data_IF_390820948331
#
_entry.id   IF_390820948331
#
_cell.length_a   1.000
_cell.length_b   1.000
_cell.length_c   1.000
_cell.angle_alpha   90.00
_cell.angle_beta   90.00
_cell.angle_gamma   90.00
#
_symmetry.space_group_name_H-M   'P 1'
#
loop_
_entity.id
_entity.type
_entity.pdbx_description
1 polymer ?
#
# COMPACT_ATOMS: atom_id res chain seq x y z
N UNK A 1 -43.84 44.57 -15.96
CA UNK A 1 -43.92 43.57 -14.57
C UNK A 1 -44.99 42.64 -14.63
N UNK A 2 -44.53 41.55 -15.50
CA UNK A 2 -45.21 40.81 -15.78
C UNK A 2 -46.08 39.63 -14.60
N UNK A 3 -46.90 39.11 -14.84
CA UNK A 3 -48.16 38.52 -13.60
C UNK A 3 -47.80 37.27 -14.22
N UNK A 4 -48.16 36.99 -13.07
CA UNK A 4 -48.66 35.21 -12.51
C UNK A 4 -49.57 34.54 -14.04
N UNK A 5 -48.76 33.41 -14.50
CA UNK A 5 -49.45 32.27 -15.00
C UNK A 5 -49.74 30.96 -14.83
N UNK A 6 -50.74 30.88 -14.39
CA UNK A 6 -51.36 29.59 -13.75
C UNK A 6 -51.30 28.46 -14.98
N UNK A 7 -51.15 27.51 -15.16
CA UNK A 7 -50.84 26.35 -16.81
C UNK A 7 -51.67 25.09 -15.97
N UNK A 8 -52.91 24.86 -15.84
CA UNK A 8 -53.45 23.20 -16.23
C UNK A 8 -53.05 22.98 -17.10
N UNK A 9 -52.20 21.55 -16.63
CA UNK A 9 -51.84 20.27 -18.07
C UNK A 9 -52.12 19.02 -17.51
N UNK A 10 -53.75 18.69 -17.83
CA UNK A 10 -53.67 17.36 -17.64
C UNK A 10 -53.24 16.51 -19.04
N UNK A 11 -52.22 15.62 -18.32
CA UNK A 11 -51.25 14.92 -18.83
C UNK A 11 -52.38 12.97 -19.12
N UNK A 12 -52.82 12.66 -19.61
CA UNK A 12 -53.59 11.31 -19.70
C UNK A 12 -52.49 10.81 -18.96
N UNK A 13 -53.43 9.32 -17.91
CA UNK A 13 -52.86 8.56 -17.95
C UNK A 13 -53.24 7.23 -18.74
N UNK A 14 -52.11 6.21 -19.35
CA UNK A 14 -52.29 5.05 -20.34
C UNK A 14 -52.03 4.11 -19.38
N UNK A 15 -52.97 3.21 -19.57
CA UNK A 15 -53.17 1.62 -18.55
C UNK A 15 -52.08 0.98 -18.84
N UNK A 16 -51.73 -0.51 -18.03
CA UNK A 16 -50.20 -0.69 -18.00
C UNK A 16 -50.70 -1.51 -18.98
N UNK A 17 -49.78 -2.15 -19.71
CA UNK A 17 -49.31 -3.20 -21.08
C UNK A 17 -48.46 -4.29 -20.11
N UNK A 18 -49.00 -5.46 -19.86
CA UNK A 18 -48.29 -6.25 -19.34
C UNK A 18 -47.64 -6.77 -20.82
N UNK A 19 -46.44 -7.45 -20.81
CA UNK A 19 -45.87 -8.53 -21.35
C UNK A 19 -45.42 -9.75 -21.08
N UNK A 20 -45.21 -10.50 -21.61
CA UNK A 20 -45.16 -12.17 -21.03
C UNK A 20 -43.11 -12.41 -20.49
N UNK A 21 -43.44 -13.28 -20.17
CA UNK A 21 -41.80 -14.13 -19.67
C UNK A 21 -41.11 -14.36 -20.63
N UNK A 22 -40.03 -13.88 -20.68
CA UNK A 22 -38.29 -14.25 -21.75
C UNK A 22 -37.61 -15.09 -21.07
N UNK A 23 -37.90 -16.64 -20.83
CA UNK A 23 -37.57 -17.80 -21.09
C UNK A 23 -35.60 -17.65 -20.84
N UNK A 24 -35.34 -18.27 -19.88
CA UNK A 24 -33.87 -18.96 -19.53
C UNK A 24 -33.81 -20.27 -20.48
N UNK A 25 -32.21 -20.55 -21.14
CA UNK A 25 -32.27 -21.45 -21.52
C UNK A 25 -31.22 -21.97 -20.12
N UNK A 26 -32.04 -23.77 -20.26
CA UNK A 26 -31.48 -24.59 -19.24
C UNK A 26 -30.06 -25.50 -19.25
N UNK A 27 -29.33 -25.89 -18.36
CA UNK A 27 -28.29 -26.74 -18.34
C UNK A 27 -28.54 -28.14 -19.17
N UNK A 28 -27.20 -28.40 -20.11
CA UNK A 28 -27.31 -29.46 -20.72
C UNK A 28 -26.03 -30.35 -19.59
N UNK A 29 -26.33 -31.10 -19.13
CA UNK A 29 -25.50 -32.14 -18.67
C UNK A 29 -25.40 -33.52 -19.33
N UNK A 30 -24.59 -33.54 -19.78
CA UNK A 30 -23.96 -34.64 -20.13
C UNK A 30 -22.32 -34.80 -20.59
N UNK A 31 -21.18 -36.28 -20.35
CA UNK A 31 -20.92 -37.26 -19.72
C UNK A 31 -19.88 -37.31 -19.63
N UNK A 32 -18.70 -37.97 -18.34
CA UNK A 32 -17.85 -38.04 -18.31
C UNK A 32 -16.95 -38.68 -19.67
N UNK A 33 -15.58 -38.14 -20.05
CA UNK A 33 -14.47 -39.05 -20.52
C UNK A 33 -13.33 -38.58 -19.17
N UNK A 34 -12.75 -39.40 -18.77
CA UNK A 34 -10.98 -39.26 -18.84
C UNK A 34 -10.22 -38.75 -19.51
N UNK A 35 -9.40 -37.93 -18.90
CA UNK A 35 -7.62 -37.27 -18.98
C UNK A 35 -6.80 -36.92 -17.95
N UNK A 36 -5.96 -37.42 -18.00
CA UNK A 36 -4.87 -37.57 -16.61
C UNK A 36 -4.02 -35.98 -17.18
N UNK A 37 -4.26 -35.03 -16.52
CA UNK A 37 -3.88 -33.89 -16.59
C UNK A 37 -2.81 -33.02 -15.73
N UNK A 38 -2.00 -33.67 -14.81
CA UNK A 38 -0.98 -33.41 -14.04
C UNK A 38 -0.97 -31.12 -13.20
N UNK A 39 -2.14 -31.39 -12.60
CA UNK A 39 -1.96 -29.92 -12.04
C UNK A 39 -1.02 -30.15 -10.86
N UNK A 40 0.09 -29.53 -11.25
CA UNK A 40 1.37 -29.09 -9.96
C UNK A 40 0.52 -27.78 -9.58
N UNK A 41 0.88 -27.29 -8.08
CA UNK A 41 0.26 -26.17 -7.49
C UNK A 41 1.53 -25.22 -7.31
N UNK A 42 1.07 -24.05 -7.73
CA UNK A 42 1.95 -23.17 -8.06
C UNK A 42 2.36 -22.62 -6.31
N UNK A 43 3.83 -23.34 -6.51
CA UNK A 43 4.48 -22.47 -5.14
C UNK A 43 5.14 -20.99 -5.49
N UNK A 44 4.43 -20.27 -4.56
CA UNK A 44 4.52 -19.07 -4.72
C UNK A 44 6.41 -19.11 -3.71
N UNK A 45 7.60 -18.90 -3.96
CA UNK A 45 8.74 -19.27 -2.71
C UNK A 45 8.61 -17.54 -2.08
N UNK A 46 8.10 -17.50 -0.93
CA UNK A 46 8.41 -16.55 0.27
C UNK A 46 9.92 -16.77 0.47
N UNK A 47 10.85 -16.00 -0.10
CA UNK A 47 12.28 -16.03 0.17
C UNK A 47 12.85 -15.01 1.19
N UNK A 48 12.69 -15.01 2.41
CA UNK A 48 13.20 -14.21 3.15
C UNK A 48 14.85 -13.83 2.76
N UNK A 49 15.41 -12.98 2.33
CA UNK A 49 16.46 -12.75 1.63
C UNK A 49 17.45 -12.16 3.21
N UNK A 50 18.38 -13.13 3.66
CA UNK A 50 19.32 -12.63 4.43
C UNK A 50 20.13 -11.71 3.62
N UNK A 51 20.78 -11.08 5.15
CA UNK A 51 21.08 -9.51 5.22
C UNK A 51 22.43 -9.52 4.91
N UNK A 52 23.51 -9.90 3.69
CA UNK A 52 24.77 -9.61 3.61
C UNK A 52 25.14 -9.17 2.40
N UNK A 53 25.42 -7.86 2.15
CA UNK A 53 26.02 -7.41 1.24
C UNK A 53 25.84 -6.07 1.20
N UNK A 54 25.79 -4.93 2.17
CA UNK A 54 25.20 -3.37 1.40
C UNK A 54 26.61 -3.17 2.74
N UNK A 55 27.88 -2.08 1.73
CA UNK A 55 29.01 -1.77 2.16
C UNK A 55 28.51 -0.47 2.29
N UNK A 56 28.24 0.05 3.56
CA UNK A 56 28.26 1.39 4.10
C UNK A 56 27.56 1.81 5.54
N UNK A 57 28.56 1.51 6.56
CA UNK A 57 28.12 1.37 8.03
C UNK A 57 27.37 2.79 8.48
N UNK A 58 26.92 2.97 8.56
CA UNK A 58 26.12 3.95 10.02
C UNK A 58 24.83 3.77 9.63
N UNK A 59 24.08 2.55 10.22
CA UNK A 59 22.58 2.80 10.66
C UNK A 59 23.05 2.43 12.58
N UNK A 60 22.67 3.22 13.43
CA UNK A 60 22.12 2.70 14.67
C UNK A 60 21.01 3.04 14.94
N UNK A 61 20.55 1.84 16.24
CA UNK A 61 19.17 1.04 16.16
C UNK A 61 18.56 0.51 14.45
N UNK A 62 18.63 -0.76 14.65
CA UNK A 62 17.66 -1.68 13.94
C UNK A 62 16.40 -1.21 14.05
N UNK A 63 15.80 -0.48 13.57
CA UNK A 63 14.16 -0.44 13.26
C UNK A 63 13.39 -1.54 12.58
N UNK A 64 12.39 -2.12 13.12
CA UNK A 64 11.83 -3.52 12.52
C UNK A 64 11.19 -3.04 11.45
N UNK A 65 11.40 -2.54 10.68
CA UNK A 65 10.15 -2.00 9.73
C UNK A 65 11.17 -1.94 8.50
N UNK A 66 12.28 -2.85 8.27
CA UNK A 66 12.87 -3.04 6.32
C UNK A 66 11.45 -4.36 6.10
N UNK A 67 10.85 -3.73 4.73
CA UNK A 67 10.07 -4.82 4.32
C UNK A 67 11.05 -4.49 2.84
N UNK A 68 10.46 -5.85 2.20
CA UNK A 68 11.82 -5.87 1.03
C UNK A 68 10.74 -6.53 -0.09
N UNK A 69 10.68 -6.19 -1.32
CA UNK A 69 10.36 -7.03 -2.25
C UNK A 69 11.16 -6.52 -3.77
N UNK A 70 11.33 -7.73 -4.12
CA UNK A 70 12.83 -7.92 -4.81
C UNK A 70 11.95 -8.92 -5.87
N UNK A 71 11.79 -8.51 -7.13
CA UNK A 71 11.61 -9.58 -8.08
C UNK A 71 12.59 -9.49 -9.22
N UNK A 72 13.13 -10.90 -9.29
CA UNK A 72 14.00 -11.22 -9.96
C UNK A 72 13.25 -12.06 -11.20
N UNK A 73 13.09 -11.81 -12.58
CA UNK A 73 12.88 -12.93 -13.62
C UNK A 73 13.34 -13.75 -13.13
N UNK A 74 13.38 -15.28 -13.44
CA UNK A 74 14.14 -16.40 -13.22
C UNK A 74 15.50 -16.93 -13.25
N UNK A 75 15.77 -17.84 -12.75
CA UNK A 75 17.53 -18.18 -12.30
C UNK A 75 18.49 -17.47 -13.32
N UNK A 76 18.07 -17.57 -14.30
CA UNK A 76 19.07 -16.85 -15.49
C UNK A 76 19.24 -15.84 -16.01
N UNK A 77 18.35 -14.49 -15.66
CA UNK A 77 18.52 -13.58 -15.97
C UNK A 77 19.13 -12.48 -14.83
N UNK A 78 20.40 -11.79 -15.80
CA UNK A 78 21.21 -11.06 -15.20
C UNK A 78 20.28 -9.30 -16.09
N UNK A 79 19.75 -8.48 -15.20
CA UNK A 79 19.82 -7.02 -15.77
C UNK A 79 20.51 -6.76 -17.02
N UNK A 80 20.67 -6.35 -17.94
CA UNK A 80 21.21 -5.44 -18.91
C UNK A 80 21.87 -4.30 -18.27
N UNK A 81 23.29 -3.87 -18.76
CA UNK A 81 23.62 -2.87 -18.29
C UNK A 81 22.53 -1.66 -18.33
N UNK A 82 22.46 -1.52 -20.17
CA UNK A 82 21.00 -0.35 -20.01
C UNK A 82 20.18 -0.32 -19.30
N UNK A 83 19.53 -1.43 -18.77
CA UNK A 83 18.66 -1.52 -17.73
C UNK A 83 19.29 -0.97 -16.60
N UNK A 84 19.96 -1.41 -15.85
CA UNK A 84 20.63 -0.49 -14.97
C UNK A 84 21.45 0.89 -14.75
N UNK A 85 21.78 1.21 -15.90
CA UNK A 85 22.00 2.62 -15.98
C UNK A 85 20.70 3.20 -16.18
N UNK A 86 19.40 2.91 -16.31
CA UNK A 86 18.40 3.59 -16.47
C UNK A 86 17.18 3.84 -15.31
N UNK A 87 17.88 2.32 -14.06
CA UNK A 87 17.94 2.38 -12.59
C UNK A 87 18.41 3.73 -12.06
N UNK A 88 19.95 3.24 -12.60
CA UNK A 88 20.86 4.35 -12.09
C UNK A 88 19.97 5.88 -12.29
N UNK A 89 19.57 6.39 -13.37
CA UNK A 89 19.22 7.17 -13.42
C UNK A 89 17.88 8.04 -13.07
N UNK A 90 17.28 6.84 -12.81
CA UNK A 90 15.56 7.11 -12.14
C UNK A 90 15.67 7.27 -10.56
N UNK A 91 16.38 6.65 -9.88
CA UNK A 91 17.03 7.12 -8.70
C UNK A 91 18.30 8.04 -8.54
N UNK A 92 18.84 8.55 -9.58
CA UNK A 92 19.37 10.09 -9.35
C UNK A 92 17.66 11.16 -9.60
N UNK A 93 17.05 11.08 -10.09
CA UNK A 93 15.88 11.39 -11.13
C UNK A 93 14.98 12.15 -9.33
N UNK A 94 14.96 10.58 -9.03
CA UNK A 94 13.97 10.39 -7.82
C UNK A 94 14.21 11.03 -6.58
N UNK A 95 15.75 11.07 -6.13
CA UNK A 95 16.18 12.04 -5.00
C UNK A 95 16.51 13.70 -5.59
N UNK A 96 16.59 13.95 -6.73
CA UNK A 96 15.93 15.36 -7.30
C UNK A 96 14.45 15.94 -7.00
N UNK A 97 13.38 15.10 -7.32
CA UNK A 97 12.07 15.09 -7.61
C UNK A 97 11.36 14.90 -5.95
N UNK A 98 11.67 14.29 -5.24
CA UNK A 98 11.30 14.12 -3.71
C UNK A 98 12.13 15.19 -2.54
N UNK A 99 13.37 15.55 -3.21
CA UNK A 99 14.14 16.33 -2.29
C UNK A 99 12.76 17.51 -1.44
N UNK A 100 11.85 18.33 -1.80
CA UNK A 100 11.44 19.53 -1.59
C UNK A 100 10.08 18.70 -0.55
N UNK A 101 9.38 17.82 -1.32
CA UNK A 101 8.02 17.91 -0.96
C UNK A 101 8.12 16.23 -0.15
N UNK A 102 9.05 15.61 -0.17
CA UNK A 102 9.11 14.07 0.19
C UNK A 102 8.07 13.38 -0.69
N UNK A 103 8.27 13.55 -1.71
CA UNK A 103 7.39 12.75 -2.64
C UNK A 103 7.82 13.11 -4.23
N UNK A 104 8.01 12.46 -4.95
CA UNK A 104 9.13 12.19 -6.38
C UNK A 104 8.35 10.69 -7.01
N UNK A 105 8.10 11.41 -8.66
CA UNK A 105 8.37 10.13 -9.68
C UNK A 105 8.91 10.09 -10.94
N UNK A 106 9.77 9.50 -11.19
CA UNK A 106 11.20 9.46 -12.25
C UNK A 106 10.76 7.84 -13.21
N UNK A 107 11.12 8.66 -14.71
CA UNK A 107 11.33 7.76 -15.55
C UNK A 107 12.47 7.70 -16.69
N UNK A 108 12.98 6.84 -16.63
CA UNK A 108 14.22 6.82 -17.46
C UNK A 108 14.33 6.01 -18.58
N UNK A 109 15.24 5.57 -19.30
CA UNK A 109 15.76 5.00 -19.95
C UNK A 109 14.20 4.67 -21.89
N UNK A 110 14.66 3.85 -22.56
CA UNK A 110 13.83 3.91 -23.61
C UNK A 110 13.52 1.93 -23.57
N UNK A 111 12.17 1.56 -24.47
CA UNK A 111 11.87 0.43 -24.65
C UNK A 111 13.03 -0.42 -24.89
N UNK A 112 13.02 -1.69 -24.98
CA UNK A 112 12.69 -2.23 -23.57
C UNK A 112 13.19 -2.46 -22.18
N UNK A 113 14.89 -1.04 -22.00
CA UNK A 113 15.12 -0.94 -20.74
C UNK A 113 14.54 0.20 -20.18
N UNK A 114 13.35 0.52 -20.33
CA UNK A 114 12.76 1.50 -19.51
C UNK A 114 12.41 1.25 -18.22
N UNK A 115 12.28 2.19 -16.98
CA UNK A 115 11.95 2.32 -15.60
C UNK A 115 10.98 3.58 -15.26
N UNK A 116 10.50 2.69 -14.44
CA UNK A 116 9.57 3.89 -13.83
C UNK A 116 9.80 3.72 -12.25
N UNK A 117 10.12 5.50 -11.35
CA UNK A 117 10.27 4.93 -10.10
C UNK A 117 9.00 6.03 -9.23
N UNK A 118 9.32 5.46 -8.24
CA UNK A 118 8.59 6.40 -6.96
C UNK A 118 9.21 6.38 -5.77
N UNK A 119 9.21 8.15 -5.08
CA UNK A 119 9.80 7.97 -3.81
C UNK A 119 8.84 8.41 -3.09
N UNK A 120 8.68 8.00 -1.72
CA UNK A 120 7.76 8.83 -0.78
C UNK A 120 8.49 8.61 0.60
N UNK A 121 8.48 9.87 1.31
CA UNK A 121 8.64 10.04 3.12
C UNK A 121 7.32 9.74 3.43
N UNK A 122 7.41 9.22 4.40
CA UNK A 122 5.92 9.52 5.90
C UNK A 122 5.93 10.39 5.81
N UNK A 123 4.79 10.74 6.13
CA UNK A 123 4.01 12.00 6.36
C UNK A 123 4.32 12.67 7.97
N UNK A 124 4.61 11.85 8.45
CA UNK A 124 5.44 12.02 9.99
C UNK A 124 7.34 12.32 10.13
N UNK A 125 7.68 11.96 8.88
CA UNK A 125 8.84 12.35 8.81
C UNK A 125 9.41 13.63 8.96
N UNK A 126 10.58 13.89 9.80
CA UNK A 126 10.98 15.14 9.72
C UNK A 126 11.65 15.61 8.38
N UNK A 127 11.77 17.01 8.51
CA UNK A 127 12.60 17.12 7.00
C UNK A 127 14.00 16.66 6.61
N UNK A 128 14.82 16.34 7.71
CA UNK A 128 16.04 16.34 7.71
C UNK A 128 15.90 14.42 7.56
N UNK A 129 15.04 13.53 8.14
CA UNK A 129 14.96 11.98 8.34
C UNK A 129 14.32 11.96 6.97
N UNK A 130 13.86 12.34 6.05
CA UNK A 130 12.92 12.67 4.76
C UNK A 130 14.54 12.44 3.41
N UNK A 131 15.10 13.56 3.91
CA UNK A 131 16.40 13.90 3.11
C UNK A 131 17.43 12.60 3.18
N UNK A 132 17.46 12.42 4.34
CA UNK A 132 18.54 11.17 5.13
C UNK A 132 18.03 9.96 4.33
N UNK A 133 17.01 9.47 4.63
CA UNK A 133 15.95 7.84 3.87
C UNK A 133 16.12 8.40 2.24
N UNK A 134 15.75 9.48 1.43
CA UNK A 134 16.00 9.81 0.27
C UNK A 134 17.57 9.53 0.16
N UNK A 135 18.28 10.10 0.28
CA UNK A 135 19.97 9.95 -0.22
C UNK A 135 20.50 8.12 0.32
N UNK A 136 19.61 8.21 1.21
CA UNK A 136 19.83 6.40 1.77
C UNK A 136 19.16 5.26 0.39
N UNK A 137 17.81 5.45 0.64
CA UNK A 137 17.31 4.85 -0.30
C UNK A 137 17.90 4.87 -2.02
N UNK A 138 17.79 6.31 -2.35
CA UNK A 138 18.89 6.49 -4.07
C UNK A 138 20.31 5.79 -3.93
N UNK A 139 20.94 5.44 -2.89
CA UNK A 139 22.35 5.23 -2.90
C UNK A 139 22.30 4.07 -4.28
N UNK A 140 22.95 4.01 -5.25
CA UNK A 140 23.01 3.07 -5.87
C UNK A 140 23.57 1.81 -5.58
N UNK A 141 22.93 0.85 -5.65
CA UNK A 141 23.58 -0.38 -5.01
C UNK A 141 23.32 -1.36 -6.43
N UNK A 142 24.03 -2.40 -6.40
CA UNK A 142 24.59 -3.76 -8.08
C UNK A 142 23.42 -4.49 -7.66
N UNK A 143 21.43 -4.13 -7.47
CA UNK A 143 20.86 -4.96 -6.99
C UNK A 143 20.50 -5.68 -8.17
N UNK A 144 20.29 -6.94 -7.79
CA UNK A 144 19.98 -8.00 -8.82
C UNK A 144 18.30 -7.86 -9.33
N UNK A 145 17.28 -6.90 -8.37
CA UNK A 145 16.30 -6.40 -8.50
C UNK A 145 15.81 -6.34 -9.78
N UNK A 146 14.84 -6.36 -10.81
CA UNK A 146 14.20 -5.95 -12.36
C UNK A 146 13.35 -5.25 -11.67
N UNK A 147 12.28 -5.67 -11.04
CA UNK A 147 11.38 -4.35 -10.09
C UNK A 147 11.96 -5.20 -8.55
N UNK A 148 11.68 -3.63 -7.66
CA UNK A 148 11.90 -3.44 -6.51
C UNK A 148 11.47 -2.60 -5.36
N UNK A 149 10.75 -2.93 -4.15
CA UNK A 149 9.82 -1.91 -3.45
C UNK A 149 10.76 -2.47 -2.25
N UNK A 150 11.30 -1.24 -1.36
CA UNK A 150 11.98 -1.42 -0.49
C UNK A 150 11.25 0.32 0.64
N UNK A 151 10.48 -0.25 1.85
CA UNK A 151 10.08 0.20 2.95
C UNK A 151 11.41 0.62 3.81
N UNK A 152 11.84 1.93 4.02
CA UNK A 152 12.91 1.94 4.76
C UNK A 152 11.96 2.48 6.25
N UNK A 153 12.67 3.50 7.18
CA UNK A 153 12.22 3.67 8.50
C UNK A 153 11.19 4.73 8.23
N UNK A 154 11.78 5.72 7.19
CA UNK A 154 11.13 6.84 7.35
C UNK A 154 10.85 7.29 5.21
N UNK A 155 10.81 6.62 4.33
CA UNK A 155 10.89 6.21 3.07
C UNK A 155 10.43 5.21 2.23
N UNK A 156 9.71 5.45 1.25
CA UNK A 156 9.54 4.24 0.39
C UNK A 156 10.22 4.44 -0.92
N UNK A 157 11.01 3.46 -1.75
CA UNK A 157 11.29 3.47 -2.59
C UNK A 157 10.80 2.13 -3.73
N UNK A 158 10.28 2.77 -4.61
CA UNK A 158 9.71 1.47 -5.69
C UNK A 158 10.49 1.96 -6.93
N UNK A 159 10.51 0.99 -7.62
CA UNK A 159 10.94 1.12 -9.05
C UNK A 159 10.30 -0.05 -10.03
N UNK A 160 9.98 0.02 -11.20
CA UNK A 160 9.79 -1.40 -12.20
C UNK A 160 9.75 -1.08 -13.58
N UNK A 161 9.90 -2.03 -14.31
CA UNK A 161 9.87 -2.36 -15.61
C UNK A 161 8.35 -1.59 -16.24
N UNK A 162 7.49 -1.94 -15.57
CA UNK A 162 6.23 -2.35 -15.57
C UNK A 162 5.53 -0.37 -15.36
N UNK A 163 4.89 -0.18 -16.17
CA UNK A 163 4.18 1.56 -15.61
C UNK A 163 3.42 1.26 -14.36
N UNK A 164 3.66 1.56 -13.26
CA UNK A 164 2.88 1.58 -11.92
C UNK A 164 2.46 3.38 -11.62
N UNK A 165 3.02 4.17 -12.21
CA UNK A 165 2.69 5.59 -12.18
C UNK A 165 0.69 5.61 -11.87
N UNK A 166 0.85 6.40 -10.62
CA UNK A 166 -1.01 6.66 -10.76
C UNK A 166 -2.08 5.61 -11.13
N UNK A 167 -1.47 4.20 -10.94
CA UNK A 167 -2.61 3.41 -11.36
C UNK A 167 -2.23 2.29 -10.06
N UNK A 168 -3.76 2.36 -9.09
CA UNK A 168 -4.09 1.51 -7.60
C UNK A 168 -3.50 0.23 -7.90
N UNK A 169 -2.85 -0.31 -7.08
CA UNK A 169 -1.74 -1.70 -6.96
C UNK A 169 -2.04 -2.04 -5.24
N UNK A 170 -2.99 -3.10 -5.27
CA UNK A 170 -3.68 -3.55 -4.02
C UNK A 170 -2.73 -5.22 -3.78
N UNK A 171 -1.85 -5.23 -4.57
CA UNK A 171 -1.00 -6.68 -4.63
C UNK A 171 -0.25 -6.47 -3.58
N UNK A 172 0.82 -7.97 -3.53
CA UNK A 172 1.71 -8.05 -2.42
C UNK A 172 1.47 -7.40 -0.80
N UNK A 173 0.78 -7.26 -0.29
CA UNK A 173 0.17 -7.11 1.06
C UNK A 173 1.00 -7.83 1.80
N UNK A 174 1.50 -6.97 2.90
CA UNK A 174 2.86 -7.69 3.67
C UNK A 174 2.55 -6.69 4.86
N UNK A 175 2.58 -7.50 5.61
CA UNK A 175 2.32 -7.19 7.47
C UNK A 175 3.76 -7.21 8.21
N UNK A 176 4.14 -6.61 9.18
CA UNK A 176 5.03 -6.42 9.83
C UNK A 176 4.54 -6.09 11.76
N UNK A 177 5.02 -7.01 12.73
CA UNK A 177 4.60 -6.66 14.00
C UNK A 177 5.69 -6.86 14.61
N UNK A 178 5.74 -6.03 15.53
CA UNK A 178 7.30 -6.25 17.08
C UNK A 178 6.62 -7.20 17.55
N UNK A 179 8.01 -8.42 17.63
CA UNK A 179 7.37 -10.18 18.37
C UNK A 179 7.91 -9.53 19.69
N UNK A 180 8.50 -8.33 20.17
CA UNK A 180 8.19 -8.13 21.95
C UNK A 180 7.13 -7.16 22.11
N UNK A 181 6.26 -7.15 21.20
CA UNK A 181 4.73 -6.23 21.45
C UNK A 181 4.01 -7.44 22.09
N UNK A 182 2.93 -6.97 23.03
CA UNK A 182 2.27 -8.15 24.11
C UNK A 182 1.19 -7.61 22.95
N UNK A 183 0.18 -9.05 22.93
CA UNK A 183 -1.31 -9.34 22.47
C UNK A 183 -2.07 -8.16 23.38
N UNK A 184 -2.88 -7.86 22.89
CA UNK A 184 -3.97 -7.01 23.40
C UNK A 184 -5.43 -7.35 24.21
N UNK A 185 -5.14 -7.46 25.49
CA UNK A 185 -5.54 -7.72 26.73
C UNK A 185 -7.50 -8.51 26.77
N UNK A 186 -7.80 -7.24 25.78
CA UNK A 186 -9.18 -7.63 25.13
C UNK A 186 -9.13 -7.05 23.49
N UNK A 187 -9.05 -8.29 22.89
CA UNK A 187 -8.92 -8.29 21.28
C UNK A 187 -10.28 -7.47 20.74
N UNK A 188 -11.55 -7.69 21.50
CA UNK A 188 -12.85 -7.37 20.94
C UNK A 188 -13.00 -5.64 21.12
N UNK A 189 -12.82 -5.36 22.41
CA UNK A 189 -12.44 -3.82 23.07
C UNK A 189 -11.60 -3.12 21.61
N UNK A 190 -10.64 -3.62 21.91
CA UNK A 190 -9.12 -3.36 21.22
C UNK A 190 -9.48 -2.88 19.53
N UNK A 191 -10.32 -3.99 18.87
CA UNK A 191 -10.49 -4.17 17.63
C UNK A 191 -11.67 -3.40 16.92
N UNK A 192 -12.43 -3.17 17.81
CA UNK A 192 -13.41 -2.04 17.82
C UNK A 192 -13.12 -0.14 17.72
N UNK A 193 -12.04 0.05 19.01
CA UNK A 193 -11.65 1.33 18.63
C UNK A 193 -10.29 1.42 17.79
N UNK A 194 -9.47 0.01 17.20
CA UNK A 194 -8.56 0.45 16.11
C UNK A 194 -9.38 0.17 14.81
N UNK A 195 -10.51 -0.44 14.80
CA UNK A 195 -11.21 -0.33 13.47
C UNK A 195 -11.78 1.70 13.51
N UNK A 196 -12.59 2.15 13.97
CA UNK A 196 -13.36 3.52 14.61
C UNK A 196 -11.65 4.03 14.09
N UNK A 197 -10.50 4.16 14.73
CA UNK A 197 -9.32 4.68 14.20
C UNK A 197 -9.08 4.88 12.94
N UNK A 198 -8.59 3.70 12.43
CA UNK A 198 -8.51 3.54 10.69
C UNK A 198 -9.30 3.78 9.77
N UNK A 199 -10.79 4.11 10.04
CA UNK A 199 -11.66 4.66 9.19
C UNK A 199 -11.71 5.92 9.49
N UNK A 200 -11.47 7.02 10.50
CA UNK A 200 -11.34 7.91 10.75
C UNK A 200 -10.29 8.79 9.99
N UNK A 201 -9.05 8.24 9.93
CA UNK A 201 -7.83 8.09 9.62
C UNK A 201 -7.66 8.39 7.98
N UNK A 202 -8.72 7.33 7.45
CA UNK A 202 -8.78 6.79 5.98
C UNK A 202 -9.74 8.25 5.52
N UNK A 203 -10.89 8.59 6.14
CA UNK A 203 -11.92 9.63 5.25
C UNK A 203 -10.81 10.99 5.67
N UNK A 204 -9.72 11.14 6.85
CA UNK A 204 -9.12 12.56 6.59
C UNK A 204 -8.51 12.18 6.01
N UNK A 205 -7.45 11.29 5.55
CA UNK A 205 -6.07 11.41 4.14
C UNK A 205 -6.74 11.33 3.12
N UNK A 206 -8.04 11.17 2.57
CA UNK A 206 -8.78 11.10 1.90
C UNK A 206 -9.85 11.96 1.39
N UNK A 207 -9.76 13.22 2.50
CA UNK A 207 -10.35 14.84 2.36
C UNK A 207 -9.52 15.40 2.40
N UNK A 208 -8.05 15.29 2.60
CA UNK A 208 -7.68 16.39 2.91
C UNK A 208 -6.81 16.96 1.70
N UNK A 209 -6.99 18.21 1.38
CA UNK A 209 -6.76 19.57 0.76
C UNK A 209 -5.18 19.29 0.14
N UNK A 210 -4.38 18.84 1.12
CA UNK A 210 -3.42 19.25 1.49
C UNK A 210 -1.79 18.64 0.33
N UNK A 211 -2.94 17.45 -0.14
CA UNK A 211 -2.56 16.33 -1.15
C UNK A 211 -1.44 15.73 -0.68
N UNK A 212 -1.14 15.28 0.36
CA UNK A 212 -0.28 14.57 1.64
C UNK A 212 -0.35 12.99 1.17
N UNK A 213 -2.27 12.66 1.30
CA UNK A 213 -2.50 11.42 1.33
C UNK A 213 -2.42 10.67 2.87
N UNK A 214 -2.30 11.58 3.80
CA UNK A 214 -1.87 11.05 4.83
C UNK A 214 -2.38 11.17 6.32
N UNK A 215 -2.88 11.10 7.15
CA UNK A 215 -3.42 11.01 8.67
C UNK A 215 -2.76 10.43 9.58
N UNK A 216 -2.91 10.95 10.78
CA UNK A 216 -2.41 10.03 11.88
C UNK A 216 -3.39 10.88 13.33
N UNK A 217 -3.21 10.26 14.28
CA UNK A 217 -4.24 9.97 15.10
C UNK A 217 -4.25 8.82 16.57
N UNK A 218 -4.91 9.23 17.39
CA UNK A 218 -5.03 8.16 18.62
C UNK A 218 -6.38 8.30 19.06
N UNK A 219 -6.86 6.87 19.73
CA UNK A 219 -7.81 6.83 20.11
C UNK A 219 -7.88 6.08 21.55
N UNK A 220 -8.22 5.99 22.49
CA UNK A 220 -8.18 5.17 23.61
C UNK A 220 -9.06 3.89 23.70
N UNK A 221 -7.94 3.00 24.53
CA UNK A 221 -9.02 1.44 24.73
C UNK A 221 -10.03 1.35 25.79
N UNK A 222 -8.37 1.50 26.88
CA UNK A 222 -8.75 1.62 28.44
C UNK A 222 -7.93 3.06 29.33
N UNK A 223 -8.15 2.96 30.41
CA UNK A 223 -7.52 3.95 31.27
C UNK A 223 -6.36 3.85 31.19
N UNK A 224 -5.46 4.67 30.43
CA UNK A 224 -3.94 4.60 30.42
C UNK A 224 -3.47 3.30 29.23
N UNK A 225 -4.44 2.73 28.04
CA UNK A 225 -3.95 2.85 26.75
C UNK A 225 -4.47 3.27 26.03
N UNK A 226 -3.91 3.32 24.74
CA UNK A 226 -4.42 4.42 24.03
C UNK A 226 -3.52 3.78 22.64
N UNK A 227 -4.67 3.46 21.43
CA UNK A 227 -3.84 3.08 20.29
C UNK A 227 -3.31 4.48 19.53
N UNK A 228 -2.13 4.84 19.08
CA UNK A 228 -1.54 5.71 18.49
C UNK A 228 -1.51 4.74 16.63
N UNK A 229 -1.81 5.33 15.45
CA UNK A 229 -2.12 5.04 14.40
C UNK A 229 -1.79 5.95 13.42
N UNK A 230 -1.49 5.47 12.15
CA UNK A 230 -1.36 6.32 10.94
C UNK A 230 -1.54 5.59 9.67
N UNK A 231 -2.31 6.61 8.89
CA UNK A 231 -2.58 5.74 7.48
C UNK A 231 -1.84 6.78 6.13
N UNK A 232 -0.94 6.32 5.12
CA UNK A 232 -0.60 6.95 3.90
C UNK A 232 -0.79 6.25 2.78
N UNK A 233 -1.29 7.23 1.58
CA UNK A 233 -1.41 6.24 0.19
C UNK A 233 0.12 7.39 -0.64
N UNK A 234 0.69 6.62 -1.55
CA UNK A 234 1.46 7.63 -2.68
C UNK A 234 0.75 8.24 -3.10
N UNK A 235 1.21 9.50 -3.49
CA UNK A 235 0.44 10.84 -3.94
C UNK A 235 0.55 10.77 -5.73
N UNK A 236 0.72 9.97 -6.27
CA UNK A 236 0.52 9.75 -7.66
C UNK A 236 -0.81 8.91 -8.50
N UNK A 237 -2.11 8.48 -7.14
CA UNK A 237 -3.22 8.15 -7.46
C UNK A 237 -4.30 8.98 -6.42
N UNK A 238 -5.73 8.81 -7.56
CA UNK A 238 -6.79 9.31 -6.93
C UNK A 238 -7.16 8.96 -5.26
N UNK A 239 -7.75 10.38 -5.14
CA UNK A 239 -8.19 9.78 -3.46
C UNK A 239 -9.16 8.52 -3.23
N UNK A 240 -10.05 8.78 -4.00
CA UNK A 240 -10.94 7.51 -4.21
C UNK A 240 -10.24 6.31 -4.26
N UNK A 241 -9.00 6.03 -4.86
CA UNK A 241 -7.98 4.78 -5.26
C UNK A 241 -7.04 4.79 -3.50
N UNK A 242 -6.80 5.44 -3.77
CA UNK A 242 -6.32 5.60 -1.87
C UNK A 242 -7.17 5.17 -0.58
N UNK A 243 -8.64 5.54 -0.80
CA UNK A 243 -9.71 5.18 -0.04
C UNK A 243 -10.08 3.66 -0.20
N UNK A 244 -9.98 3.48 -1.35
CA UNK A 244 -9.92 1.76 -1.49
C UNK A 244 -8.50 0.81 -1.31
N UNK A 245 -7.60 1.72 -1.38
CA UNK A 245 -6.56 0.95 -0.91
C UNK A 245 -6.34 0.80 0.61
N UNK A 246 -6.62 1.67 1.03
CA UNK A 246 -6.87 1.99 2.36
C UNK A 246 -7.77 1.02 2.91
N UNK A 247 -8.80 0.63 2.54
CA UNK A 247 -9.85 -0.08 3.19
C UNK A 247 -9.31 -1.50 2.69
N UNK A 248 -8.61 -2.27 2.14
CA UNK A 248 -8.12 -3.57 1.44
C UNK A 248 -7.69 -3.96 2.59
N UNK A 249 -6.51 -2.98 3.58
CA UNK A 249 -5.67 -3.05 4.19
C UNK A 249 -6.06 -3.13 5.57
N UNK A 250 -7.28 -2.48 5.42
CA UNK A 250 -8.05 -2.63 6.65
C UNK A 250 -8.52 -4.17 7.57
N UNK A 251 -9.38 -4.07 5.94
CA UNK A 251 -9.91 -5.96 5.86
C UNK A 251 -8.85 -6.94 5.81
N UNK A 252 -7.85 -6.70 5.71
CA UNK A 252 -6.81 -7.38 5.82
C UNK A 252 -6.15 -7.51 7.31
N UNK A 253 -5.89 -6.88 8.14
CA UNK A 253 -5.89 -6.64 9.65
C UNK A 253 -6.53 -7.30 10.47
N UNK A 254 -8.04 -7.29 10.26
CA UNK A 254 -9.00 -8.21 10.66
C UNK A 254 -8.80 -9.65 10.45
N UNK A 255 -7.95 -9.89 9.16
CA UNK A 255 -7.75 -11.30 9.29
C UNK A 255 -6.05 -11.65 9.72
N UNK A 256 -5.04 -10.72 9.46
CA UNK A 256 -3.93 -11.47 9.79
C UNK A 256 -3.42 -10.91 11.27
N UNK A 257 -4.27 -9.89 11.96
CA UNK A 257 -3.64 -9.20 12.93
C UNK A 257 -4.43 -8.83 13.94
N UNK A 258 -5.26 -9.67 14.46
CA UNK A 258 -6.75 -9.46 15.14
C UNK A 258 -6.54 -8.65 16.65
N UNK A 259 -5.52 -9.63 17.15
CA UNK A 259 -5.02 -9.26 18.64
C UNK A 259 -3.68 -8.19 18.86
N UNK A 260 -2.94 -8.39 17.61
CA UNK A 260 -1.44 -7.67 17.81
C UNK A 260 -1.74 -6.34 17.87
N UNK A 261 -0.62 -5.38 18.79
CA UNK A 261 -0.63 -3.93 19.17
C UNK A 261 -0.03 -3.32 18.68
N UNK A 262 1.08 -3.61 17.72
CA UNK A 262 1.91 -3.15 16.72
C UNK A 262 2.35 -3.81 15.80
N UNK A 263 1.01 -3.27 14.50
CA UNK A 263 1.46 -3.56 13.03
C UNK A 263 2.04 -2.56 12.26
N UNK A 264 2.61 -2.75 11.41
CA UNK A 264 2.98 -2.26 9.77
C UNK A 264 2.17 -2.81 8.72
N UNK A 265 1.39 -2.78 8.08
CA UNK A 265 1.08 -3.26 6.87
C UNK A 265 1.00 -2.12 5.93
N UNK A 266 1.15 -2.48 4.49
CA UNK A 266 1.62 -2.58 3.73
C UNK A 266 1.00 -2.53 2.13
N UNK A 267 0.04 -1.83 1.28
CA UNK A 267 0.25 -2.55 -0.11
C UNK A 267 1.31 -1.79 -1.14
N UNK A 268 1.12 -2.04 -2.49
CA UNK A 268 2.50 -1.01 -2.98
C UNK A 268 1.78 0.31 -3.27
N UNK A 269 0.89 0.63 -2.76
CA UNK A 269 0.09 2.11 -2.89
C UNK A 269 -0.46 2.37 -1.61
N UNK A 270 -0.69 1.73 -0.31
CA UNK A 270 -0.84 2.71 0.74
C UNK A 270 -0.16 1.77 1.85
N UNK A 271 -0.59 2.12 3.09
CA UNK A 271 0.45 1.65 4.49
C UNK A 271 -0.21 2.15 5.58
N UNK A 272 -0.58 1.16 6.37
CA UNK A 272 -1.39 1.72 7.71
C UNK A 272 -0.40 0.91 9.08
N UNK A 273 -0.24 1.78 9.64
CA UNK A 273 0.48 1.65 10.94
C UNK A 273 -0.33 2.04 12.34
N UNK A 274 -0.28 0.98 13.28
CA UNK A 274 -0.75 1.10 14.54
C UNK A 274 0.51 0.72 15.57
N UNK A 275 0.11 1.28 16.55
CA UNK A 275 0.91 0.79 17.82
C UNK A 275 0.17 1.23 18.91
N UNK A 276 0.33 0.49 20.23
CA UNK A 276 -0.03 1.12 21.96
C UNK A 276 1.33 1.58 22.43
N UNK A 277 1.79 2.83 22.52
CA UNK A 277 3.02 2.64 22.73
C UNK A 277 3.82 2.35 24.50
N UNK A 278 2.57 2.08 25.00
CA UNK A 278 2.33 2.23 26.39
C UNK A 278 2.90 0.51 26.82
N UNK A 279 3.00 -0.22 25.74
CA UNK A 279 3.09 -1.72 25.84
C UNK A 279 4.59 -1.81 24.84
N UNK A 280 5.15 -0.76 24.79
CA UNK A 280 6.43 -0.92 23.87
C UNK A 280 7.63 -0.64 24.93
N UNK A 281 7.41 -0.35 25.49
CA UNK A 281 8.66 0.08 26.82
C UNK A 281 8.83 -1.02 28.03
N UNK A 282 8.18 -2.09 28.12
CA UNK A 282 8.07 -3.09 29.09
C UNK A 282 9.55 -3.80 29.16
N UNK A 283 10.04 -4.15 28.31
CA UNK A 283 11.69 -4.77 27.38
C UNK A 283 12.85 -4.13 28.53
N UNK A 284 12.95 -2.93 28.92
CA UNK A 284 14.39 -2.61 29.62
C UNK A 284 14.44 -2.25 31.31
N UNK A 285 14.88 -3.38 32.15
CA UNK A 285 14.62 -3.36 33.69
C UNK A 285 15.96 -4.43 33.58
#
# INVERSE_FOLDING_TARGET
AFKGISIDAQIHHPAPQTDPPSSAPASHASVLDNDEGNSMPLHHPTHSLSSDGFPGERCRSFSFRYLLQCYTPTEDYKASTAYKQSVDSVLLALRRNASLTGFGTAVAGQPPNRVYGTMLCYGDASREDCKGCISNATEGTDSPCESWVMWFDQCVLRYSPSNFIGVLDTEDISSSTNPDSPDASDPAVFNLQLLTLLYNLTATATGNRSGMMYATGNISVTDGQMIHGWVQCTRDISLNDCGTCLANLISSIETCCIDKTDVFITSRTCIIMYQVPQLLSTSSA
#
